data_IF_542297834340
#
_entry.id   IF_542297834340
#
_cell.length_a   1.000
_cell.length_b   1.000
_cell.length_c   1.000
_cell.angle_alpha   90.00
_cell.angle_beta   90.00
_cell.angle_gamma   90.00
#
_symmetry.space_group_name_H-M   'P 1'
#
loop_
_entity.id
_entity.type
_entity.pdbx_description
1 polymer ?
#
# COMPACT_ATOMS: atom_id res chain seq x y z
N UNK A 1 -4.34 28.02 -13.73
CA UNK A 1 -4.92 27.98 -15.27
C UNK A 1 -6.09 28.47 -15.81
N UNK A 2 -6.35 29.37 -16.65
CA UNK A 2 -7.71 29.68 -17.64
C UNK A 2 -9.25 29.02 -18.41
N UNK A 3 -10.38 29.00 -17.93
CA UNK A 3 -11.15 28.21 -18.61
C UNK A 3 -10.48 27.59 -19.73
N UNK A 4 -10.45 29.04 -20.73
CA UNK A 4 -10.11 28.33 -22.08
C UNK A 4 -8.53 27.31 -22.29
N UNK A 5 -7.34 27.48 -21.04
CA UNK A 5 -6.86 26.23 -21.50
C UNK A 5 -6.90 25.42 -20.45
N UNK A 6 -8.18 25.14 -19.53
CA UNK A 6 -9.07 24.07 -19.05
C UNK A 6 -9.37 23.38 -20.46
N UNK A 7 -9.84 23.69 -20.98
CA UNK A 7 -10.85 22.92 -22.06
C UNK A 7 -9.88 22.95 -23.48
N UNK A 8 -8.96 23.08 -23.48
CA UNK A 8 -7.86 22.38 -24.27
C UNK A 8 -7.15 21.28 -23.43
N UNK A 9 -6.99 21.63 -22.27
CA UNK A 9 -6.74 20.31 -21.42
C UNK A 9 -7.30 18.99 -21.16
N UNK A 10 -8.55 19.35 -21.41
CA UNK A 10 -9.51 18.71 -21.11
C UNK A 10 -9.89 17.85 -22.96
N UNK A 11 -9.64 18.92 -23.80
CA UNK A 11 -9.45 18.31 -25.40
C UNK A 11 -8.39 17.23 -25.32
N UNK A 12 -7.61 17.67 -24.84
CA UNK A 12 -6.21 16.19 -24.56
C UNK A 12 -6.58 14.93 -24.21
N UNK A 13 -7.30 15.23 -22.80
CA UNK A 13 -8.11 14.22 -22.07
C UNK A 13 -8.93 13.30 -23.65
N UNK A 14 -9.90 13.77 -23.51
CA UNK A 14 -10.93 13.66 -24.39
C UNK A 14 -10.37 12.61 -25.62
N UNK A 15 -9.34 13.31 -26.18
CA UNK A 15 -8.77 12.09 -27.55
C UNK A 15 -7.97 10.37 -26.75
N UNK A 16 -8.26 10.71 -25.35
CA UNK A 16 -7.90 9.18 -25.22
C UNK A 16 -9.24 8.31 -24.77
N UNK A 17 -10.27 8.82 -23.73
CA UNK A 17 -11.09 8.54 -23.40
C UNK A 17 -12.29 8.96 -23.76
N UNK A 18 -12.85 9.59 -24.89
CA UNK A 18 -14.11 9.64 -25.83
C UNK A 18 -14.72 10.60 -24.74
N UNK A 19 -14.39 11.25 -23.98
CA UNK A 19 -15.21 12.52 -22.72
C UNK A 19 -15.90 13.61 -23.66
N UNK A 20 -17.38 13.42 -23.33
CA UNK A 20 -17.86 14.66 -23.55
C UNK A 20 -17.46 16.05 -23.09
N UNK A 21 -17.25 17.35 -23.15
CA UNK A 21 -16.48 18.31 -22.76
C UNK A 21 -17.47 19.50 -22.83
N UNK A 22 -17.51 19.84 -22.13
CA UNK A 22 -18.91 21.61 -21.88
C UNK A 22 -17.88 22.46 -21.45
N UNK A 23 -18.44 24.18 -21.68
CA UNK A 23 -18.31 24.76 -20.86
C UNK A 23 -17.79 24.70 -19.36
N UNK A 24 -19.15 23.82 -19.08
CA UNK A 24 -19.04 23.84 -17.15
C UNK A 24 -17.97 23.13 -16.46
N UNK A 25 -17.48 21.83 -17.43
CA UNK A 25 -15.85 21.25 -17.43
C UNK A 25 -14.98 22.06 -17.06
N UNK A 26 -15.07 23.01 -18.28
CA UNK A 26 -13.78 23.87 -18.10
C UNK A 26 -13.69 24.74 -16.86
N UNK A 27 -14.73 25.11 -16.89
CA UNK A 27 -14.74 26.16 -15.83
C UNK A 27 -14.49 25.60 -14.44
N UNK A 28 -14.77 24.04 -13.81
CA UNK A 28 -14.77 23.27 -13.15
C UNK A 28 -12.64 22.78 -12.56
N UNK A 29 -12.33 22.67 -13.71
CA UNK A 29 -11.08 22.34 -13.89
C UNK A 29 -10.50 23.36 -13.63
N UNK A 30 -10.35 24.48 -14.49
CA UNK A 30 -9.58 26.39 -14.41
C UNK A 30 -9.62 26.54 -12.58
N UNK A 31 -10.72 26.09 -12.03
CA UNK A 31 -11.04 26.11 -10.33
C UNK A 31 -9.84 25.52 -9.77
N UNK A 32 -10.43 24.00 -9.95
CA UNK A 32 -9.46 22.94 -9.21
C UNK A 32 -8.06 23.05 -9.49
N UNK A 33 -7.49 23.35 -11.03
CA UNK A 33 -6.22 23.84 -11.33
C UNK A 33 -5.57 25.05 -11.43
N UNK A 34 -6.17 25.98 -10.49
CA UNK A 34 -6.20 27.45 -10.64
C UNK A 34 -4.36 28.12 -10.60
N UNK A 35 -3.48 27.47 -10.21
CA UNK A 35 -2.45 27.45 -9.72
C UNK A 35 -1.31 26.20 -10.73
N UNK A 36 -2.06 25.61 -11.33
CA UNK A 36 -1.33 24.74 -12.46
C UNK A 36 -1.24 25.19 -13.94
N UNK A 37 -0.08 25.39 -14.61
CA UNK A 37 -0.06 26.39 -15.89
C UNK A 37 -0.25 25.22 -16.85
N UNK A 38 -0.98 25.32 -18.01
CA UNK A 38 -1.25 24.51 -19.44
C UNK A 38 0.82 24.39 -20.16
N UNK A 39 1.64 23.71 -19.45
CA UNK A 39 3.11 23.34 -19.77
C UNK A 39 3.29 22.00 -20.13
N UNK A 40 4.37 21.22 -20.87
CA UNK A 40 4.64 20.41 -21.49
C UNK A 40 4.42 19.37 -20.04
N UNK A 41 4.62 20.05 -18.81
CA UNK A 41 4.63 18.82 -17.65
C UNK A 41 3.02 17.90 -17.34
N UNK A 42 2.11 19.49 -17.44
CA UNK A 42 1.07 19.13 -17.44
C UNK A 42 0.37 17.94 -18.33
N UNK A 43 0.29 18.45 -19.94
CA UNK A 43 0.38 17.45 -20.94
C UNK A 43 0.98 16.49 -21.04
N UNK A 44 2.06 16.06 -20.36
CA UNK A 44 2.80 14.61 -20.16
C UNK A 44 2.37 14.02 -18.81
N UNK A 45 1.96 14.39 -17.84
CA UNK A 45 0.71 14.05 -17.13
C UNK A 45 0.16 13.43 -17.18
N UNK A 46 -0.90 13.45 -18.25
CA UNK A 46 -1.94 12.93 -19.10
C UNK A 46 -1.48 11.53 -19.91
N UNK A 47 -0.58 12.07 -20.69
CA UNK A 47 0.55 11.06 -21.46
C UNK A 47 0.59 9.56 -20.72
N UNK A 48 1.50 9.94 -19.50
CA UNK A 48 1.68 9.04 -18.56
C UNK A 48 0.70 8.23 -17.61
N UNK A 49 -0.23 9.00 -17.42
CA UNK A 49 -1.58 8.43 -17.07
C UNK A 49 -2.39 7.47 -18.18
N UNK A 50 -2.61 7.95 -19.26
CA UNK A 50 -3.25 6.84 -20.00
C UNK A 50 -2.32 5.84 -20.78
N UNK A 51 -0.70 6.07 -20.43
CA UNK A 51 0.33 5.06 -20.99
C UNK A 51 0.19 3.52 -19.59
N UNK A 52 -0.41 4.04 -18.68
CA UNK A 52 -0.79 3.15 -17.21
C UNK A 52 -1.70 2.49 -17.00
N UNK A 53 -2.73 3.03 -17.50
CA UNK A 53 -3.99 2.99 -17.15
C UNK A 53 -5.30 3.44 -18.07
N UNK A 54 -6.71 2.20 -18.31
CA UNK A 54 -7.52 2.84 -19.09
C UNK A 54 -8.51 3.89 -18.33
N UNK A 55 -8.12 3.94 -16.97
CA UNK A 55 -9.50 4.75 -16.21
C UNK A 55 -9.42 6.60 -16.60
N UNK A 56 -10.26 6.92 -16.44
CA UNK A 56 -10.66 8.69 -16.48
C UNK A 56 -9.89 8.98 -15.62
N UNK A 57 -8.81 10.13 -16.22
CA UNK A 57 -8.13 11.29 -15.66
C UNK A 57 -8.70 12.23 -14.84
N UNK A 58 -8.50 12.49 -13.52
CA UNK A 58 -9.06 13.35 -12.83
C UNK A 58 -8.21 14.78 -12.77
N UNK A 59 -8.86 16.05 -11.97
CA UNK A 59 -7.71 17.41 -11.83
C UNK A 59 -7.01 16.81 -11.06
N UNK A 60 -7.21 16.24 -9.69
CA UNK A 60 -6.30 15.48 -8.57
C UNK A 60 -5.27 14.68 -9.33
N UNK A 61 -5.51 13.65 -9.89
CA UNK A 61 -4.24 13.43 -10.63
C UNK A 61 -3.16 13.86 -11.54
N UNK A 62 -3.77 14.83 -12.60
CA UNK A 62 -3.14 15.62 -13.50
C UNK A 62 -1.98 16.29 -12.32
N UNK A 63 -2.45 17.01 -11.54
CA UNK A 63 -1.72 17.68 -10.38
C UNK A 63 -0.63 17.26 -9.60
N UNK A 64 -0.98 15.65 -9.15
CA UNK A 64 -0.11 14.73 -8.73
C UNK A 64 1.21 14.32 -9.65
N UNK A 65 0.59 13.99 -10.99
CA UNK A 65 1.86 13.45 -12.04
C UNK A 65 2.50 14.65 -12.27
N UNK A 66 2.00 15.79 -12.40
CA UNK A 66 2.71 16.50 -12.78
C UNK A 66 3.94 16.85 -11.90
N UNK A 67 3.64 17.14 -10.25
CA UNK A 67 4.42 17.12 -9.04
C UNK A 67 5.16 15.95 -9.16
N UNK A 68 5.05 14.76 -9.62
CA UNK A 68 6.02 13.96 -9.68
C UNK A 68 7.09 13.78 -11.03
N UNK A 69 6.42 14.89 -12.21
CA UNK A 69 7.48 14.69 -12.82
C UNK A 69 8.84 15.96 -12.79
N UNK A 70 8.11 16.77 -12.39
CA UNK A 70 9.14 17.76 -11.82
C UNK A 70 9.70 17.29 -10.34
N UNK A 71 9.36 16.64 -9.42
CA UNK A 71 10.32 15.99 -8.04
C UNK A 71 11.18 15.47 -8.57
N UNK A 72 11.02 14.36 -10.08
CA UNK A 72 12.15 13.66 -10.53
C UNK A 72 13.32 14.45 -11.43
N UNK A 73 12.75 15.28 -11.72
CA UNK A 73 13.64 16.09 -12.38
C UNK A 73 14.84 17.07 -10.96
N UNK A 74 13.71 17.38 -10.10
CA UNK A 74 14.79 17.89 -9.31
C UNK A 74 15.68 17.00 -8.35
N UNK A 75 15.02 15.81 -8.24
CA UNK A 75 16.06 14.29 -7.93
C UNK A 75 17.17 14.21 -8.72
N UNK A 76 16.65 14.03 -9.98
CA UNK A 76 18.22 13.87 -11.06
C UNK A 76 18.97 14.74 -11.05
N UNK A 77 18.43 16.44 -10.38
CA UNK A 77 19.35 17.35 -11.54
C UNK A 77 20.49 17.58 -10.22
N UNK A 78 20.02 17.08 -8.80
CA UNK A 78 20.85 17.21 -6.99
C UNK A 78 21.32 18.44 -7.01
N UNK A 79 20.31 19.47 -7.25
CA UNK A 79 20.74 21.19 -7.13
C UNK A 79 21.35 21.69 -6.22
N UNK A 80 22.86 21.67 -5.87
CA UNK A 80 23.60 22.50 -4.54
C UNK A 80 23.79 23.84 -5.28
N UNK A 81 23.20 24.70 -3.98
CA UNK A 81 23.52 26.34 -3.87
C UNK A 81 24.77 26.41 -3.33
N UNK A 82 25.78 26.75 -3.87
CA UNK A 82 27.11 27.46 -3.27
C UNK A 82 27.27 28.57 -2.86
N UNK A 83 26.18 29.30 -2.75
CA UNK A 83 25.68 31.04 -2.01
C UNK A 83 27.42 32.12 -2.34
N UNK A 84 26.50 32.73 -2.00
CA UNK A 84 27.84 34.24 -2.37
C UNK A 84 27.77 34.75 -0.54
N UNK A 85 28.96 34.41 -0.31
CA UNK A 85 29.41 35.41 1.23
C UNK A 85 29.03 36.55 1.53
N UNK A 86 28.83 37.65 0.58
CA UNK A 86 28.26 38.46 0.65
C UNK A 86 26.64 38.75 0.53
N UNK A 87 25.94 37.89 0.53
CA UNK A 87 24.73 37.63 -0.12
C UNK A 87 23.64 38.06 0.93
N UNK A 88 22.89 39.07 0.83
CA UNK A 88 21.54 39.11 1.96
C UNK A 88 20.90 37.96 1.97
N UNK A 89 20.00 37.53 3.07
CA UNK A 89 19.02 36.17 3.17
C UNK A 89 17.94 36.09 2.53
N UNK A 90 17.65 37.49 2.30
CA UNK A 90 16.53 37.72 1.30
C UNK A 90 16.76 37.22 0.03
N UNK A 91 17.73 37.63 -1.00
CA UNK A 91 18.97 36.94 -2.02
C UNK A 91 19.34 35.93 -1.92
N UNK A 92 19.90 35.35 -0.87
CA UNK A 92 19.60 33.83 -0.99
C UNK A 92 18.44 32.91 -1.12
N UNK A 93 17.39 33.34 -0.46
CA UNK A 93 15.84 32.69 -0.60
C UNK A 93 15.51 33.04 -2.22
N UNK A 94 15.80 34.61 -2.32
CA UNK A 94 15.36 34.48 -3.81
C UNK A 94 16.44 33.13 -5.00
N UNK A 95 17.77 33.10 -4.35
CA UNK A 95 18.41 32.80 -5.65
C UNK A 95 18.37 31.06 -5.43
N UNK A 96 18.16 30.87 -4.42
CA UNK A 96 17.72 29.52 -4.03
C UNK A 96 16.15 28.67 -4.42
N UNK A 97 15.45 29.79 -4.66
CA UNK A 97 14.25 29.86 -5.43
C UNK A 97 14.49 29.27 -6.72
N UNK A 98 15.17 30.09 -7.35
CA UNK A 98 15.03 30.41 -8.46
C UNK A 98 16.00 29.44 -9.30
N UNK A 99 16.90 28.69 -8.44
CA UNK A 99 17.48 27.62 -8.69
C UNK A 99 16.39 26.28 -8.88
N UNK A 100 15.92 26.09 -7.77
CA UNK A 100 15.07 25.08 -7.69
C UNK A 100 13.95 24.90 -8.91
N UNK A 101 13.64 26.28 -9.07
CA UNK A 101 12.69 26.36 -10.13
C UNK A 101 13.24 25.59 -11.56
N UNK A 102 14.17 26.27 -11.84
CA UNK A 102 14.98 26.02 -13.09
C UNK A 102 15.10 24.47 -12.96
N UNK A 103 15.91 23.75 -12.26
CA UNK A 103 15.84 22.51 -11.53
C UNK A 103 14.37 21.68 -12.16
N UNK A 104 13.53 22.17 -11.85
CA UNK A 104 12.24 21.31 -12.09
C UNK A 104 11.64 21.54 -13.60
N UNK A 105 12.10 22.88 -13.54
CA UNK A 105 11.59 22.96 -15.47
C UNK A 105 12.64 22.19 -16.40
N UNK A 106 13.73 21.62 -16.00
CA UNK A 106 14.46 20.48 -16.53
C UNK A 106 15.81 21.66 -17.02
N UNK A 107 15.96 22.99 -16.87
CA UNK A 107 17.35 23.86 -17.12
C UNK A 107 18.43 23.52 -16.70
N UNK A 108 18.50 22.56 -15.45
CA UNK A 108 19.41 22.28 -14.67
C UNK A 108 20.18 20.36 -15.49
N UNK A 109 21.48 20.54 -15.82
CA UNK A 109 21.99 19.05 -16.66
C UNK A 109 21.31 17.80 -15.26
N UNK A 110 21.26 16.45 -15.60
CA UNK A 110 20.96 15.39 -15.23
C UNK A 110 22.69 15.00 -14.31
N UNK A 111 22.66 15.19 -13.05
CA UNK A 111 23.91 14.86 -12.50
C UNK A 111 24.23 13.77 -11.15
N UNK A 112 24.87 13.14 -10.97
CA UNK A 112 25.29 12.56 -9.64
C UNK A 112 25.51 13.32 -8.61
N UNK A 113 24.81 13.15 -7.07
CA UNK A 113 25.43 13.66 -5.82
C UNK A 113 26.79 14.01 -5.95
N UNK A 114 27.98 13.18 -5.91
CA UNK A 114 29.10 13.14 -6.05
C UNK A 114 29.37 13.97 -7.60
N UNK A 115 28.90 14.23 -8.38
CA UNK A 115 29.11 15.11 -9.29
C UNK A 115 28.47 16.71 -9.07
N UNK A 116 27.64 16.93 -8.48
CA UNK A 116 26.94 17.89 -7.93
C UNK A 116 27.41 19.09 -6.63
N UNK A 117 28.12 17.80 -5.77
CA UNK A 117 29.21 18.57 -4.59
C UNK A 117 30.28 18.81 -5.14
N UNK A 118 31.11 18.13 -6.18
CA UNK A 118 32.27 18.36 -6.37
C UNK A 118 33.36 18.03 -5.59
N UNK A 119 32.86 17.13 -4.97
CA UNK A 119 33.85 15.65 -4.00
C UNK A 119 33.09 14.61 -3.77
N UNK A 120 33.59 13.50 -4.36
CA UNK A 120 33.60 12.16 -3.70
C UNK A 120 34.00 12.23 -2.27
N UNK A 121 33.56 10.64 -1.58
CA UNK A 121 34.59 10.26 -0.69
C UNK A 121 35.54 9.96 -0.80
N UNK A 122 36.96 10.32 -0.51
CA UNK A 122 38.12 9.76 -0.44
C UNK A 122 38.16 8.73 -0.36
N UNK A 123 39.00 8.20 -1.35
CA UNK A 123 39.60 6.47 -1.60
C UNK A 123 40.06 6.00 -0.44
N UNK A 124 40.52 6.65 0.75
CA UNK A 124 41.19 5.88 2.21
C UNK A 124 39.31 5.73 2.97
N UNK A 125 38.34 6.90 2.90
CA UNK A 125 37.05 6.76 3.65
C UNK A 125 36.96 5.39 2.68
N UNK A 126 36.52 5.60 1.40
CA UNK A 126 35.85 3.92 1.10
C UNK A 126 36.50 2.77 1.28
N UNK A 127 37.86 2.89 1.47
CA UNK A 127 38.26 1.69 2.29
C UNK A 127 38.15 1.59 3.66
N UNK A 128 38.24 2.63 4.36
CA UNK A 128 37.33 2.56 5.96
C UNK A 128 36.63 1.88 5.95
N UNK A 129 34.95 2.29 5.15
CA UNK A 129 34.26 1.81 4.88
C UNK A 129 33.81 0.58 4.50
N UNK A 130 34.47 -0.37 3.67
CA UNK A 130 34.88 -1.80 3.10
C UNK A 130 35.39 -2.43 4.46
N UNK A 131 35.97 -1.88 5.57
CA UNK A 131 36.76 -2.92 6.81
C UNK A 131 35.98 -2.31 7.47
N UNK A 132 35.13 -1.61 7.58
CA UNK A 132 33.83 -1.51 8.95
C UNK A 132 33.23 -2.39 8.49
N UNK A 133 32.66 -2.86 7.61
CA UNK A 133 31.16 -3.87 7.13
C UNK A 133 31.98 -5.38 7.44
N UNK A 134 31.76 -6.11 8.73
CA UNK A 134 31.61 -7.42 8.21
C UNK A 134 30.80 -7.82 7.62
N UNK A 135 30.58 -8.86 6.62
CA UNK A 135 29.77 -9.68 5.72
C UNK A 135 29.48 -10.48 6.78
N UNK A 136 28.71 -10.76 7.63
CA UNK A 136 28.12 -11.83 8.37
C UNK A 136 27.62 -13.51 7.25
N UNK A 137 28.57 -13.99 7.15
CA UNK A 137 28.46 -15.12 6.63
C UNK A 137 28.53 -16.12 8.14
N UNK A 138 27.16 -16.37 8.03
CA UNK A 138 26.94 -17.50 8.57
C UNK A 138 27.27 -18.81 7.61
N UNK A 139 28.39 -19.62 8.57
CA UNK A 139 29.00 -21.03 8.17
C UNK A 139 28.19 -21.63 7.22
N UNK A 140 26.59 -21.41 7.33
CA UNK A 140 25.47 -22.19 6.50
C UNK A 140 24.87 -21.16 6.00
N UNK A 141 24.83 -20.97 4.22
CA UNK A 141 24.70 -20.12 3.46
C UNK A 141 22.85 -19.87 3.98
N UNK A 142 22.26 -21.19 4.39
CA UNK A 142 20.74 -21.19 4.61
C UNK A 142 20.35 -20.47 5.99
N UNK A 143 21.02 -20.12 6.62
CA UNK A 143 20.57 -19.69 7.97
C UNK A 143 21.21 -18.24 8.13
N UNK A 144 19.81 -17.28 8.02
CA UNK A 144 19.82 -15.88 8.42
C UNK A 144 20.63 -16.11 9.79
N UNK A 145 21.12 -14.49 9.64
CA UNK A 145 21.82 -14.01 10.62
C UNK A 145 21.37 -14.43 12.00
N UNK A 146 21.88 -14.62 12.94
CA UNK A 146 20.94 -14.98 14.29
C UNK A 146 20.52 -13.42 14.44
N UNK A 147 19.29 -13.23 14.62
CA UNK A 147 18.81 -11.54 15.16
C UNK A 147 19.50 -11.43 16.16
N UNK A 148 19.57 -10.01 16.65
CA UNK A 148 20.72 -8.88 16.92
C UNK A 148 19.85 -9.08 18.32
N UNK A 149 18.62 -9.67 18.49
CA UNK A 149 17.96 -9.79 19.63
C UNK A 149 17.95 -11.28 19.91
N UNK A 150 18.02 -11.99 21.09
CA UNK A 150 17.55 -13.62 21.56
C UNK A 150 15.97 -13.19 21.32
N UNK A 151 15.59 -14.69 21.46
CA UNK A 151 13.89 -14.92 21.57
C UNK A 151 13.09 -14.29 22.79
N UNK A 152 14.12 -14.61 23.42
CA UNK A 152 13.57 -14.14 24.95
C UNK A 152 13.08 -12.71 25.19
N UNK A 153 13.89 -11.62 24.75
CA UNK A 153 14.20 -10.25 24.11
C UNK A 153 12.87 -9.78 23.28
N UNK A 154 12.95 -10.40 22.01
CA UNK A 154 12.15 -10.26 21.06
C UNK A 154 10.79 -10.38 21.57
N UNK A 155 10.38 -11.47 22.33
CA UNK A 155 9.20 -12.00 22.88
C UNK A 155 8.67 -11.34 23.76
N UNK A 156 9.12 -10.37 24.63
CA UNK A 156 9.26 -8.95 25.59
C UNK A 156 8.90 -7.51 24.43
N UNK A 157 9.61 -7.37 23.68
CA UNK A 157 9.24 -6.50 22.59
C UNK A 157 7.87 -6.58 22.33
N UNK A 158 7.86 -7.86 21.77
CA UNK A 158 6.40 -8.30 21.26
C UNK A 158 5.70 -7.67 22.34
N UNK A 159 5.61 -8.29 23.51
CA UNK A 159 4.32 -8.34 24.42
C UNK A 159 3.81 -6.81 24.77
N UNK A 160 5.20 -5.91 24.33
CA UNK A 160 5.37 -4.55 24.70
C UNK A 160 4.36 -3.68 23.41
N UNK A 161 4.17 -4.05 22.30
CA UNK A 161 3.93 -3.51 21.01
C UNK A 161 2.43 -3.29 21.03
N UNK A 162 1.95 -2.38 21.11
CA UNK A 162 0.28 -1.73 21.12
C UNK A 162 -0.47 -2.49 20.00
N UNK A 163 -1.55 -3.45 19.98
CA UNK A 163 -2.11 -4.12 19.10
C UNK A 163 -1.66 -5.44 18.73
N UNK A 164 -2.00 -6.42 18.99
CA UNK A 164 -1.84 -7.86 19.10
C UNK A 164 -0.86 -8.31 18.28
N UNK A 165 0.06 -7.58 17.38
CA UNK A 165 0.88 -7.87 16.22
C UNK A 165 1.56 -9.10 16.56
N UNK A 166 2.21 -9.16 17.68
CA UNK A 166 2.71 -9.72 18.43
C UNK A 166 2.39 -10.92 18.76
N UNK A 167 1.23 -11.50 18.82
CA UNK A 167 -0.03 -12.50 19.38
C UNK A 167 -0.34 -13.81 18.31
N UNK A 168 0.33 -12.94 16.58
CA UNK A 168 -0.42 -13.29 15.45
C UNK A 168 1.16 -13.90 15.35
N UNK A 169 0.77 -15.45 16.04
CA UNK A 169 2.54 -16.91 15.30
C UNK A 169 2.07 -17.28 13.97
N UNK A 170 0.86 -17.02 13.05
CA UNK A 170 0.96 -17.48 11.41
C UNK A 170 1.35 -16.43 10.90
N UNK A 171 2.17 -15.51 11.32
CA UNK A 171 2.34 -14.59 10.64
C UNK A 171 4.37 -15.53 10.31
N UNK A 172 4.25 -16.15 10.73
CA UNK A 172 5.73 -16.81 10.40
C UNK A 172 5.55 -17.99 8.75
N UNK A 173 4.31 -17.66 8.36
CA UNK A 173 3.80 -18.35 7.25
C UNK A 173 3.56 -17.40 6.15
N UNK A 174 3.98 -17.40 4.67
CA UNK A 174 3.18 -16.89 3.48
C UNK A 174 1.68 -17.00 3.72
N UNK A 175 0.83 -16.13 3.45
CA UNK A 175 -0.65 -16.08 3.44
C UNK A 175 -1.18 -16.42 2.16
N UNK A 176 -1.57 -17.71 1.91
CA UNK A 176 -2.57 -18.16 0.68
C UNK A 176 -3.56 -17.37 0.21
N UNK A 177 -4.04 -16.66 1.09
CA UNK A 177 -5.53 -16.35 0.29
C UNK A 177 -5.26 -14.64 -0.33
N UNK A 178 -4.18 -14.13 0.56
CA UNK A 178 -4.05 -12.39 0.34
C UNK A 178 -2.72 -12.46 -0.32
N UNK A 179 -1.72 -13.18 -0.29
CA UNK A 179 -0.62 -13.36 -1.05
C UNK A 179 0.33 -12.57 0.24
N UNK A 180 0.13 -12.12 1.48
CA UNK A 180 0.89 -11.39 2.01
C UNK A 180 2.08 -12.17 2.29
N UNK A 181 3.18 -11.46 2.73
CA UNK A 181 4.38 -12.22 2.92
C UNK A 181 4.68 -12.97 4.17
N UNK A 182 5.69 -13.56 4.72
CA UNK A 182 5.86 -13.72 5.93
C UNK A 182 6.54 -12.36 6.87
N UNK A 183 6.03 -12.35 7.98
CA UNK A 183 6.11 -11.10 9.10
C UNK A 183 4.88 -9.97 8.14
N UNK A 184 4.04 -10.11 7.35
CA UNK A 184 3.58 -9.05 6.60
C UNK A 184 2.25 -9.19 7.63
N UNK A 185 1.56 -8.44 7.89
CA UNK A 185 -0.20 -8.41 8.06
C UNK A 185 -1.38 -8.77 6.89
N UNK A 186 -1.68 -9.79 7.33
CA UNK A 186 -3.00 -10.56 5.99
C UNK A 186 -3.67 -9.19 5.70
N UNK A 187 -4.12 -8.19 4.76
CA UNK A 187 -4.89 -7.60 4.39
C UNK A 187 -6.29 -8.05 3.58
N UNK A 188 -7.42 -6.82 4.30
CA UNK A 188 -9.07 -7.09 3.98
C UNK A 188 -8.75 -7.21 2.34
N UNK A 189 -10.01 -7.55 1.86
CA UNK A 189 -10.64 -7.12 0.52
C UNK A 189 -10.36 -5.93 0.03
N UNK A 190 -10.94 -4.78 1.01
CA UNK A 190 -10.69 -3.35 0.96
C UNK A 190 -9.20 -3.03 1.33
N UNK A 191 -7.93 -3.65 1.00
CA UNK A 191 -6.56 -3.55 1.02
C UNK A 191 -6.02 -2.78 2.62
N UNK A 192 -7.59 -2.82 3.97
CA UNK A 192 -6.77 -2.51 5.27
C UNK A 192 -6.75 -3.70 5.88
N UNK A 193 -5.60 -3.48 6.29
CA UNK A 193 -4.28 -4.36 7.05
C UNK A 193 -5.30 -4.85 8.75
N UNK A 194 -5.74 -6.44 8.48
CA UNK A 194 -6.06 -6.80 9.44
C UNK A 194 -5.05 -7.35 11.18
N UNK A 195 -5.22 -6.47 12.19
CA UNK A 195 -4.32 -6.23 13.01
C UNK A 195 -4.30 -7.16 13.97
N UNK A 196 -5.96 -7.70 14.52
CA UNK A 196 -6.26 -8.83 15.56
C UNK A 196 -6.22 -9.87 14.80
N UNK A 197 -5.89 -10.15 13.86
CA UNK A 197 -6.31 -11.62 12.53
C UNK A 197 -5.38 -12.04 11.89
N UNK A 198 -5.45 -13.14 11.45
CA UNK A 198 -4.43 -13.37 9.92
C UNK A 198 -6.23 -14.28 9.30
N UNK A 199 -6.00 -14.05 8.07
CA UNK A 199 -6.97 -15.20 7.71
C UNK A 199 -7.02 -16.57 7.46
N UNK A 200 -8.13 -17.40 7.69
CA UNK A 200 -8.34 -18.63 8.09
C UNK A 200 -7.21 -19.70 7.32
N UNK A 201 -7.01 -19.20 6.04
CA UNK A 201 -5.74 -20.44 5.07
C UNK A 201 -4.50 -20.18 5.82
N UNK A 202 -4.27 -18.75 6.05
CA UNK A 202 -2.66 -18.47 6.96
C UNK A 202 -2.43 -19.38 8.09
N UNK A 203 -3.64 -19.67 8.81
CA UNK A 203 -3.78 -20.66 10.29
C UNK A 203 -3.42 -21.71 9.65
N UNK A 204 -4.27 -21.87 8.84
CA UNK A 204 -4.23 -23.63 8.52
C UNK A 204 -3.24 -23.78 7.56
N UNK A 205 -2.25 -23.02 6.77
CA UNK A 205 -0.68 -23.16 6.42
C UNK A 205 0.27 -23.23 7.88
N UNK A 206 -0.25 -22.43 8.66
CA UNK A 206 0.93 -22.24 10.00
C UNK A 206 0.86 -23.12 10.62
N UNK A 207 -0.73 -24.52 10.94
CA UNK A 207 -1.08 -25.44 11.13
C UNK A 207 -0.11 -26.55 10.62
N UNK A 208 -0.46 -26.80 9.47
CA UNK A 208 0.21 -28.07 8.74
C UNK A 208 1.38 -27.68 8.61
N UNK A 209 2.56 -26.81 9.10
CA UNK A 209 3.85 -26.54 8.87
C UNK A 209 4.48 -26.32 10.32
N UNK A 210 3.63 -26.50 11.60
CA UNK A 210 4.30 -26.35 12.77
C UNK A 210 3.54 -27.37 14.12
N UNK A 211 2.25 -27.37 13.86
CA UNK A 211 1.36 -28.54 14.14
C UNK A 211 1.26 -30.58 14.17
N UNK A 212 2.00 -31.25 15.09
CA UNK A 212 1.87 -32.34 14.69
C UNK A 212 0.85 -32.58 14.64
N UNK A 213 0.00 -33.58 14.13
CA UNK A 213 -1.59 -33.94 14.32
C UNK A 213 -1.70 -34.75 15.76
N UNK A 214 -2.27 -34.53 16.80
CA UNK A 214 -2.54 -34.07 18.15
C UNK A 214 -3.23 -35.53 18.25
N UNK A 215 -4.19 -36.27 16.92
CA UNK A 215 -4.58 -37.86 17.03
C UNK A 215 -3.24 -38.98 16.45
N UNK A 216 -2.66 -38.81 15.32
CA UNK A 216 -1.97 -39.84 14.99
C UNK A 216 -0.25 -39.14 14.87
N UNK A 217 0.00 -37.72 15.42
CA UNK A 217 1.33 -37.58 16.07
C UNK A 217 2.04 -37.28 14.52
N UNK A 218 1.52 -37.55 13.43
CA UNK A 218 2.25 -36.88 12.14
C UNK A 218 3.28 -35.55 12.60
N UNK A 219 4.53 -35.65 12.05
CA UNK A 219 5.48 -34.39 12.32
C UNK A 219 4.63 -33.44 10.94
N UNK A 220 4.66 -32.51 11.14
CA UNK A 220 4.78 -31.16 10.32
C UNK A 220 4.81 -31.32 8.98
N UNK A 221 4.18 -31.09 7.59
CA UNK A 221 4.49 -31.53 6.23
C UNK A 221 4.16 -33.04 6.00
N UNK A 222 4.02 -33.93 6.64
CA UNK A 222 3.56 -35.40 6.28
C UNK A 222 1.78 -35.15 6.36
N UNK A 223 0.86 -35.93 5.23
CA UNK A 223 -0.18 -35.90 5.38
C UNK A 223 -1.06 -36.92 6.32
N UNK A 224 -1.94 -36.55 7.25
CA UNK A 224 -2.31 -37.11 7.96
C UNK A 224 -3.04 -38.74 7.50
N UNK A 225 -3.01 -39.74 8.29
CA UNK A 225 -3.43 -40.94 8.07
C UNK A 225 -4.68 -41.08 8.41
N UNK A 226 -5.40 -40.08 9.68
CA UNK A 226 -6.65 -40.08 9.96
C UNK A 226 -7.72 -40.20 9.08
N UNK A 227 -9.01 -40.74 8.95
CA UNK A 227 -9.71 -40.51 8.02
C UNK A 227 -10.31 -39.38 8.05
N UNK A 228 -11.18 -38.48 7.19
CA UNK A 228 -11.98 -37.62 7.38
C UNK A 228 -13.60 -37.31 7.69
N UNK A 229 -13.81 -36.58 8.30
CA UNK A 229 -13.00 -35.40 8.31
C UNK A 229 -12.21 -35.29 9.26
N UNK A 230 -11.26 -33.97 9.66
CA UNK A 230 -10.25 -34.21 10.49
C UNK A 230 -10.91 -33.28 11.85
N UNK A 231 -11.25 -33.71 13.27
CA UNK A 231 -11.85 -33.04 14.43
C UNK A 231 -10.92 -31.54 14.48
N UNK A 232 -9.53 -31.63 13.72
CA UNK A 232 -8.81 -30.41 14.10
C UNK A 232 -9.47 -29.01 13.30
N UNK A 233 -9.63 -29.83 11.88
CA UNK A 233 -9.93 -28.93 10.63
C UNK A 233 -12.08 -28.39 11.01
N UNK A 234 -12.28 -29.70 11.69
CA UNK A 234 -13.49 -28.82 12.54
C UNK A 234 -13.89 -27.60 13.60
N UNK A 235 -12.99 -27.71 14.20
CA UNK A 235 -12.49 -26.93 15.45
C UNK A 235 -12.32 -25.18 14.52
N UNK A 236 -11.18 -25.44 13.92
CA UNK A 236 -11.02 -24.26 13.34
C UNK A 236 -11.73 -23.33 12.57
N UNK A 237 -12.76 -24.30 11.39
CA UNK A 237 -13.85 -24.07 10.67
C UNK A 237 -14.83 -23.38 11.78
N UNK A 238 -15.31 -24.31 13.02
CA UNK A 238 -15.98 -23.80 14.29
C UNK A 238 -15.64 -22.35 14.93
N UNK A 239 -14.16 -22.09 14.65
CA UNK A 239 -13.44 -20.87 15.46
C UNK A 239 -13.90 -19.56 14.42
N UNK A 240 -13.89 -20.31 13.26
CA UNK A 240 -14.00 -18.94 12.15
C UNK A 240 -15.51 -18.48 12.04
N UNK A 241 -16.23 -18.88 12.68
CA UNK A 241 -17.72 -18.24 12.86
C UNK A 241 -17.85 -16.98 13.56
N UNK A 242 -17.86 -15.99 12.27
CA UNK A 242 -17.86 -14.26 13.52
C UNK A 242 -18.24 -14.48 14.89
N UNK A 243 -17.97 -14.79 15.83
CA UNK A 243 -18.35 -14.08 17.20
C UNK A 243 -19.55 -12.88 16.76
N UNK A 244 -20.37 -12.87 17.18
CA UNK A 244 -21.63 -11.84 16.86
C UNK A 244 -20.71 -10.58 17.82
N UNK A 245 -20.53 -9.41 17.19
CA UNK A 245 -20.12 -8.30 18.18
C UNK A 245 -21.26 -7.93 19.09
N UNK A 246 -20.88 -7.77 20.36
CA UNK A 246 -21.76 -7.06 20.91
C UNK A 246 -22.94 -6.39 21.21
N UNK A 247 -22.95 -5.55 19.97
CA UNK A 247 -23.74 -4.59 19.44
C UNK A 247 -24.82 -5.86 18.69
N UNK A 248 -23.70 -6.17 18.20
CA UNK A 248 -25.14 -7.42 17.53
C UNK A 248 -25.71 -8.63 18.37
N UNK A 249 -25.48 -8.95 19.42
CA UNK A 249 -25.73 -9.83 20.57
C UNK A 249 -26.92 -8.82 21.31
N UNK A 250 -26.80 -7.78 21.25
CA UNK A 250 -27.76 -6.60 21.73
C UNK A 250 -29.04 -6.09 20.58
N UNK A 251 -28.38 -6.37 19.40
CA UNK A 251 -29.65 -6.35 18.58
C UNK A 251 -30.09 -7.58 18.46
N UNK A 252 -29.84 -8.44 18.58
CA UNK A 252 -30.67 -10.01 18.28
C UNK A 252 -31.51 -9.94 19.54
N UNK A 253 -30.62 -9.44 20.73
CA UNK A 253 -31.69 -9.73 22.10
C UNK A 253 -32.73 -8.25 22.30
N UNK A 254 -32.67 -7.23 21.47
CA UNK A 254 -33.75 -6.03 21.85
C UNK A 254 -34.81 -6.09 20.89
N UNK A 255 -34.80 -6.89 19.76
CA UNK A 255 -35.64 -7.37 18.83
C UNK A 255 -36.71 -8.77 19.34
N UNK A 256 -37.58 -7.98 19.18
CA UNK A 256 -38.41 -9.32 20.07
C UNK A 256 -39.26 -9.93 18.63
N UNK A 257 -38.95 -11.33 18.43
CA UNK A 257 -39.55 -12.37 17.35
C UNK A 257 -40.74 -11.63 16.59
N UNK A 258 -40.87 -10.75 15.57
CA UNK A 258 -41.92 -10.30 14.78
C UNK A 258 -42.68 -11.66 14.92
N UNK A 259 -44.14 -11.27 15.08
CA UNK A 259 -45.40 -12.16 14.84
C UNK A 259 -45.37 -12.68 13.58
N UNK A 260 -45.55 -13.97 13.43
CA UNK A 260 -45.77 -14.49 12.18
C UNK A 260 -46.83 -14.47 11.73
N UNK A 261 -47.16 -13.28 10.91
CA UNK A 261 -48.65 -13.20 9.82
C UNK A 261 -48.80 -14.59 9.75
N UNK A 262 -50.02 -15.10 9.68
CA UNK A 262 -50.14 -16.50 9.41
C UNK A 262 -50.95 -16.17 8.09
N UNK A 263 -49.67 -16.94 6.78
CA UNK A 263 -49.99 -16.59 5.94
C UNK A 263 -51.66 -17.14 5.34
N UNK A 264 -52.60 -17.12 4.79
CA UNK A 264 -53.96 -17.08 4.65
C UNK A 264 -53.33 -18.15 3.28
N UNK A 265 -54.11 -19.63 3.59
CA UNK A 265 -54.35 -20.31 2.57
C UNK A 265 -54.93 -19.80 1.61
N UNK A 266 -54.49 -18.96 0.97
CA UNK A 266 -55.94 -19.43 -0.89
C UNK A 266 -56.05 -20.58 -1.42
N UNK A 267 -57.58 -20.65 -1.07
CA UNK A 267 -58.24 -22.44 -1.84
C UNK A 267 -58.71 -21.37 -3.11
N UNK A 268 -57.97 -21.93 -4.59
CA UNK A 268 -58.54 -21.33 -5.51
C UNK A 268 -59.45 -23.03 -5.58
N UNK A 269 -60.77 -22.86 -5.15
CA UNK A 269 -62.15 -23.29 -5.96
C UNK A 269 -62.50 -22.92 -7.41
N UNK A 270 -62.14 -23.21 -8.34
CA UNK A 270 -62.92 -23.14 -9.71
C UNK A 270 -63.43 -24.32 -10.75
N UNK A 271 -64.63 -24.23 -9.94
CA UNK A 271 -65.37 -25.30 -10.89
C UNK A 271 -65.85 -24.96 -12.51
N UNK A 272 -64.85 -26.46 -13.49
CA UNK A 272 -65.83 -26.10 -14.91
C UNK A 272 -66.71 -27.09 -14.75
N UNK A 273 -67.98 -26.75 -15.40
CA UNK A 273 -69.80 -27.84 -16.10
C UNK A 273 -68.73 -28.33 -16.73
#
# INVERSE_FOLDING_TARGET
MTPAEAAELLAHCAAFDRRTIGEADARAWARALHDVPLDDDTRNAIAEHYGHTDKWITAAQVRVMRARIRTGRLEAAHPVYDGNPNETGEQFVANRQAQLTAAAEGNLPVRTITQAIGAGPSSSLLALTAAVGRRVTSPDETQEPAPYLDEATRAEIRSTLPGNRAALVELDVDCPNCRAARRHLCKSSRGKELRSNVHGQRRDAYAVRHAQCPECGAPPSHPCTTPEPHPARVRAAVADRPVPNRRQLDRLMRTPPAPRESRARHTTGGQHR
#
